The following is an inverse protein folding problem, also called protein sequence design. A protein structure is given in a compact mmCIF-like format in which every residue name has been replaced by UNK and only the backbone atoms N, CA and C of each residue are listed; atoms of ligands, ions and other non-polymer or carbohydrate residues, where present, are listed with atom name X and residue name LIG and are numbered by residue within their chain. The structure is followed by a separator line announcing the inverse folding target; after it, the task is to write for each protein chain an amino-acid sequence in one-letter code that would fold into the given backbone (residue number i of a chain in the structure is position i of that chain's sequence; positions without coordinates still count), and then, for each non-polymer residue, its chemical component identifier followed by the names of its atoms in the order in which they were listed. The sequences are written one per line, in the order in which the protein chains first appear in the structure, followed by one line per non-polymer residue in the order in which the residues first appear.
data_IF_693709552143
#
_entry.id   IF_693709552143
#
_cell.length_a   1.000
_cell.length_b   1.000
_cell.length_c   1.000
_cell.angle_alpha   90.00
_cell.angle_beta   90.00
_cell.angle_gamma   90.00
#
_symmetry.space_group_name_H-M   'P 1'
#
loop_
_entity.id
_entity.type
_entity.pdbx_description
1 polymer ?
#
# COMPACT_ATOMS: atom_id res chain seq x y z
N UNK A 1 -37.96 37.53 -8.45
CA UNK A 1 -36.66 37.27 -9.92
C UNK A 1 -35.63 38.35 -9.43
N UNK A 2 -34.14 37.75 -9.68
CA UNK A 2 -33.16 38.98 -9.46
C UNK A 2 -32.10 38.46 -10.13
N UNK A 3 -31.82 39.46 -10.77
CA UNK A 3 -31.23 40.39 -12.35
C UNK A 3 -29.72 39.44 -12.29
N UNK A 4 -29.64 38.58 -13.08
CA UNK A 4 -28.08 38.35 -13.15
C UNK A 4 -27.18 38.73 -13.67
N UNK A 5 -27.77 40.08 -13.98
CA UNK A 5 -26.68 40.70 -14.65
C UNK A 5 -25.55 41.87 -13.66
N UNK A 6 -26.32 42.17 -12.99
CA UNK A 6 -25.53 42.93 -11.67
C UNK A 6 -24.70 41.98 -10.70
N UNK A 7 -24.87 40.83 -10.90
CA UNK A 7 -23.73 39.25 -10.01
C UNK A 7 -22.61 39.76 -10.50
N UNK A 8 -22.41 39.66 -11.82
CA UNK A 8 -21.30 39.72 -13.02
C UNK A 8 -20.62 41.15 -12.97
N UNK A 9 -21.29 42.50 -12.38
CA UNK A 9 -20.71 43.56 -12.82
C UNK A 9 -19.90 43.64 -11.92
N UNK A 10 -20.65 43.05 -10.30
CA UNK A 10 -19.81 42.76 -9.07
C UNK A 10 -18.37 42.10 -8.76
N UNK A 11 -18.41 41.14 -9.62
CA UNK A 11 -17.47 40.14 -9.67
C UNK A 11 -16.18 40.44 -10.04
N UNK A 12 -16.45 41.45 -11.34
CA UNK A 12 -15.73 42.31 -12.39
C UNK A 12 -15.24 43.37 -11.17
N UNK A 13 -15.74 44.16 -11.01
CA UNK A 13 -15.33 45.05 -10.21
C UNK A 13 -14.33 44.82 -8.70
N UNK A 14 -15.05 43.58 -8.64
CA UNK A 14 -14.06 43.05 -7.33
C UNK A 14 -12.93 42.55 -7.13
N UNK A 15 -12.81 41.77 -8.91
CA UNK A 15 -11.91 41.50 -9.72
C UNK A 15 -10.55 42.95 -9.90
N UNK A 16 -11.11 43.65 -10.03
CA UNK A 16 -10.73 44.96 -10.72
C UNK A 16 -9.57 45.44 -9.28
N UNK A 17 -10.51 45.32 -8.60
CA UNK A 17 -9.93 46.39 -6.78
C UNK A 17 -9.01 45.22 -6.47
N UNK A 18 -8.75 43.61 -6.26
CA UNK A 18 -7.91 42.99 -5.94
C UNK A 18 -6.64 43.34 -7.18
N UNK A 19 -7.28 43.51 -8.45
CA UNK A 19 -6.17 43.70 -9.53
C UNK A 19 -5.34 45.29 -9.21
N UNK A 20 -5.76 45.75 -8.66
CA UNK A 20 -4.98 47.73 -8.28
C UNK A 20 -4.68 47.07 -6.96
N UNK A 21 -4.84 46.41 -5.95
CA UNK A 21 -4.79 46.15 -4.82
C UNK A 21 -3.29 45.24 -4.56
N UNK A 22 -3.18 44.72 -5.54
CA UNK A 22 -1.98 43.92 -6.12
C UNK A 22 -1.10 44.65 -6.70
N UNK A 23 -0.97 46.08 -6.91
CA UNK A 23 -0.16 46.66 -7.81
C UNK A 23 1.15 46.93 -7.06
N UNK A 24 0.91 47.57 -5.58
CA UNK A 24 2.39 47.41 -4.73
C UNK A 24 3.05 46.04 -4.24
N UNK A 25 2.41 45.08 -4.84
CA UNK A 25 3.24 44.05 -5.00
C UNK A 25 3.87 43.68 -6.37
N UNK A 26 3.41 44.04 -7.35
CA UNK A 26 4.23 43.68 -8.96
C UNK A 26 5.16 44.44 -9.55
N UNK A 27 5.47 45.70 -8.23
CA UNK A 27 7.48 46.33 -8.09
C UNK A 27 8.39 45.19 -7.44
N UNK A 28 7.92 44.03 -6.73
CA UNK A 28 8.62 43.11 -6.37
C UNK A 28 9.00 41.91 -6.49
N UNK A 29 8.24 41.49 -8.07
CA UNK A 29 8.58 40.34 -8.73
C UNK A 29 8.19 40.78 -9.95
N UNK A 30 9.46 40.18 -10.69
CA UNK A 30 9.10 40.64 -12.40
C UNK A 30 8.11 39.92 -13.00
N UNK A 31 7.68 40.18 -14.09
CA UNK A 31 6.69 39.65 -14.48
C UNK A 31 7.06 37.95 -15.51
N UNK A 32 6.62 37.31 -14.49
CA UNK A 32 6.24 35.84 -15.46
C UNK A 32 5.00 35.59 -16.11
N UNK A 33 4.59 35.40 -17.07
CA UNK A 33 4.06 35.44 -17.89
C UNK A 33 3.37 33.69 -17.83
N UNK A 34 2.02 33.64 -17.52
CA UNK A 34 1.34 32.27 -17.52
C UNK A 34 2.01 31.03 -18.72
N UNK A 35 2.96 31.60 -19.96
CA UNK A 35 3.44 30.76 -20.46
C UNK A 35 4.77 30.20 -20.07
N UNK A 36 5.53 31.31 -19.26
CA UNK A 36 6.63 30.71 -18.74
C UNK A 36 6.33 30.17 -17.84
N UNK A 37 4.90 30.02 -16.57
CA UNK A 37 5.18 29.18 -15.50
C UNK A 37 4.69 27.69 -15.89
N UNK A 38 3.61 27.95 -17.38
CA UNK A 38 3.49 26.73 -17.76
C UNK A 38 4.96 25.58 -18.33
N UNK A 39 5.87 26.29 -19.19
CA UNK A 39 7.40 25.58 -19.73
C UNK A 39 7.60 24.98 -18.22
N UNK A 40 7.97 26.28 -17.19
CA UNK A 40 8.95 25.65 -16.11
C UNK A 40 7.87 24.38 -15.41
N UNK A 41 6.82 24.60 -15.37
CA UNK A 41 6.01 23.47 -14.63
C UNK A 41 6.22 22.17 -15.69
N UNK A 42 6.43 22.20 -16.96
CA UNK A 42 6.65 21.26 -18.39
C UNK A 42 8.21 20.83 -17.98
N UNK A 43 9.00 21.89 -17.82
CA UNK A 43 10.36 21.38 -17.41
C UNK A 43 10.96 20.98 -16.05
N UNK A 44 9.78 21.23 -15.20
CA UNK A 44 9.87 20.53 -13.88
C UNK A 44 9.28 19.19 -13.57
N UNK A 45 8.44 18.97 -14.30
CA UNK A 45 7.86 17.75 -14.47
C UNK A 45 8.75 16.44 -15.18
N UNK A 46 9.51 17.35 -16.55
CA UNK A 46 10.07 16.65 -17.40
C UNK A 46 11.65 16.66 -16.58
N UNK A 47 12.31 17.18 -15.66
CA UNK A 47 13.22 17.16 -14.75
C UNK A 47 13.49 16.95 -13.55
N UNK A 48 12.04 16.42 -12.74
CA UNK A 48 12.41 16.05 -11.32
C UNK A 48 12.38 14.54 -11.23
N UNK A 49 13.85 14.34 -11.34
CA UNK A 49 14.37 13.26 -10.74
C UNK A 49 13.69 13.26 -9.36
N UNK A 50 14.06 12.75 -8.10
CA UNK A 50 13.11 12.26 -7.00
C UNK A 50 14.01 13.44 -5.84
N UNK A 51 13.29 14.45 -5.12
CA UNK A 51 13.48 14.97 -4.04
C UNK A 51 12.37 14.15 -3.13
N UNK A 52 12.07 13.48 -2.50
CA UNK A 52 11.61 12.40 -1.50
C UNK A 52 12.21 11.46 -1.23
N UNK A 53 13.15 11.33 -0.05
CA UNK A 53 13.46 10.22 0.61
C UNK A 53 12.33 8.99 1.37
N UNK A 54 12.08 8.43 0.61
CA UNK A 54 11.11 7.03 0.89
C UNK A 54 11.30 6.51 -0.88
N UNK A 55 11.86 4.81 -0.15
CA UNK A 55 12.99 3.89 -1.07
C UNK A 55 11.51 3.57 -1.88
N UNK A 56 11.40 4.02 -3.25
CA UNK A 56 10.88 2.84 -4.21
C UNK A 56 11.46 1.95 -5.08
N UNK A 57 11.27 0.64 -4.77
CA UNK A 57 12.17 -0.33 -5.39
C UNK A 57 12.29 -0.56 -6.46
N UNK A 58 13.29 -0.30 -7.04
CA UNK A 58 13.57 -0.65 -8.41
C UNK A 58 14.25 -1.86 -8.22
N UNK A 59 13.60 -2.87 -9.73
CA UNK A 59 14.32 -4.22 -10.46
C UNK A 59 13.17 -5.01 -10.69
N UNK A 60 13.26 -4.59 -12.47
CA UNK A 60 12.96 -5.36 -13.34
C UNK A 60 12.94 -5.22 -15.02
N UNK A 61 14.55 -4.98 -15.32
CA UNK A 61 15.04 -5.00 -16.45
C UNK A 61 15.90 -5.98 -16.30
N UNK A 62 16.22 -7.17 -16.58
CA UNK A 62 17.14 -8.02 -17.45
C UNK A 62 16.84 -9.10 -17.85
N UNK A 63 16.37 -9.91 -18.62
CA UNK A 63 16.80 -11.53 -19.25
C UNK A 63 15.75 -11.60 -20.32
N UNK A 64 15.43 -11.72 -21.20
CA UNK A 64 14.82 -12.15 -22.41
C UNK A 64 16.05 -12.60 -23.01
N UNK A 65 15.89 -14.46 -23.43
CA UNK A 65 16.66 -15.37 -24.26
C UNK A 65 17.91 -15.81 -24.39
N UNK A 66 17.91 -17.25 -24.12
CA UNK A 66 18.05 -17.78 -25.34
C UNK A 66 17.97 -19.53 -24.79
N UNK A 67 17.34 -20.25 -25.33
CA UNK A 67 17.51 -22.10 -25.40
C UNK A 67 18.41 -22.66 -25.38
N UNK A 68 19.21 -23.65 -24.68
CA UNK A 68 19.70 -24.67 -25.28
C UNK A 68 20.22 -25.68 -24.03
N UNK A 69 20.31 -26.79 -24.20
CA UNK A 69 20.14 -27.85 -23.87
C UNK A 69 21.80 -28.35 -23.07
N UNK A 70 21.60 -29.10 -22.33
CA UNK A 70 22.67 -30.43 -21.72
C UNK A 70 24.13 -30.17 -20.48
N UNK A 71 23.59 -30.61 -19.62
CA UNK A 71 25.05 -31.33 -18.25
C UNK A 71 25.30 -30.40 -17.40
N UNK A 72 25.51 -30.93 -16.34
CA UNK A 72 26.36 -31.28 -15.20
C UNK A 72 27.83 -30.20 -14.78
N UNK A 73 27.75 -30.43 -13.42
CA UNK A 73 28.88 -30.30 -12.58
C UNK A 73 29.37 -29.38 -12.19
N UNK A 74 28.78 -28.76 -10.75
CA UNK A 74 30.08 -28.38 -9.88
C UNK A 74 30.61 -26.89 -10.11
N UNK A 75 30.86 -26.75 -8.50
CA UNK A 75 31.98 -25.19 -8.04
C UNK A 75 31.46 -23.64 -7.83
N UNK A 76 31.85 -23.67 -6.87
CA UNK A 76 32.16 -22.38 -5.86
C UNK A 76 31.79 -20.85 -5.93
N UNK A 77 31.71 -20.19 -5.21
CA UNK A 77 31.60 -18.54 -4.96
C UNK A 77 32.14 -17.36 -6.05
N UNK A 78 30.98 -16.37 -5.74
CA UNK A 78 31.81 -15.05 -5.35
C UNK A 78 30.16 -14.34 -5.38
N UNK A 79 30.01 -13.66 -3.56
CA UNK A 79 28.99 -12.73 -3.66
C UNK A 79 30.10 -11.46 -3.77
N UNK A 80 28.73 -10.81 -4.61
CA UNK A 80 29.04 -8.66 -4.02
C UNK A 80 27.70 -8.51 -3.93
N UNK A 81 28.10 -8.20 -2.46
CA UNK A 81 26.94 -7.27 -1.56
C UNK A 81 26.16 -6.26 -2.46
N UNK A 82 24.85 -6.14 -2.11
CA UNK A 82 24.40 -4.94 -1.80
C UNK A 82 22.93 -5.00 -1.15
N UNK A 83 23.06 -4.21 0.54
CA UNK A 83 22.51 -3.85 1.03
C UNK A 83 20.89 -3.19 0.30
N UNK A 84 19.92 -3.34 0.87
CA UNK A 84 19.17 -2.30 1.61
C UNK A 84 18.34 -2.43 2.81
N UNK A 85 18.20 -1.14 3.43
CA UNK A 85 18.10 -0.96 5.05
C UNK A 85 17.06 -0.99 5.10
N UNK A 86 16.17 -2.16 6.47
CA UNK A 86 14.57 -1.83 7.25
C UNK A 86 14.59 -0.32 7.51
N UNK A 87 13.21 -0.12 6.89
CA UNK A 87 12.19 1.20 7.37
C UNK A 87 10.98 0.27 8.91
N UNK A 88 11.52 0.12 9.86
CA UNK A 88 9.95 -0.09 10.46
C UNK A 88 9.29 0.97 10.99
N UNK A 89 8.09 1.24 11.31
CA UNK A 89 7.10 2.01 11.55
C UNK A 89 7.34 2.55 12.96
N UNK A 90 6.88 4.38 12.95
CA UNK A 90 7.18 4.74 14.45
C UNK A 90 6.06 4.52 14.87
N UNK A 91 5.95 3.60 16.64
CA UNK A 91 5.11 3.84 17.42
C UNK A 91 4.50 5.37 17.92
N UNK A 92 3.19 5.15 18.25
CA UNK A 92 2.57 6.41 18.60
C UNK A 92 3.22 6.05 20.47
N UNK A 93 3.99 7.38 20.74
CA UNK A 93 3.73 7.69 22.24
C UNK A 93 3.85 9.14 22.72
N UNK A 94 3.14 9.67 23.66
CA UNK A 94 2.81 10.68 24.39
C UNK A 94 4.08 11.21 25.17
N UNK A 95 4.24 11.99 25.48
CA UNK A 95 4.96 12.88 26.41
C UNK A 95 5.79 11.58 27.57
N UNK A 96 7.28 12.12 27.56
CA UNK A 96 7.65 11.99 28.94
C UNK A 96 9.11 13.32 28.51
N UNK A 97 9.42 14.18 29.98
CA UNK A 97 10.53 15.01 29.62
C UNK A 97 11.98 14.58 30.21
N UNK A 98 12.92 14.80 29.62
CA UNK A 98 13.99 15.20 29.88
C UNK A 98 15.09 16.02 28.65
N UNK A 99 15.36 17.69 29.40
CA UNK A 99 16.45 18.06 29.39
C UNK A 99 17.50 18.30 28.54
N UNK A 100 17.66 19.18 27.50
CA UNK A 100 18.81 18.82 26.62
C UNK A 100 18.42 20.80 25.75
N UNK A 101 19.38 21.93 26.76
CA UNK A 101 19.73 23.12 25.88
C UNK A 101 19.88 23.26 24.34
N UNK A 102 19.68 23.17 23.78
CA UNK A 102 19.40 23.40 22.23
C UNK A 102 18.51 24.67 21.73
N UNK A 103 18.87 25.67 21.25
CA UNK A 103 17.93 26.43 20.90
C UNK A 103 16.73 26.03 19.44
N UNK A 104 15.73 26.21 19.93
CA UNK A 104 14.08 25.32 19.43
C UNK A 104 13.99 27.15 18.29
N UNK A 105 14.28 27.87 18.23
CA UNK A 105 14.03 29.26 17.58
C UNK A 105 14.19 29.30 16.11
N UNK A 106 15.64 29.19 15.79
CA UNK A 106 15.87 28.92 13.77
C UNK A 106 15.15 27.66 13.12
N UNK A 107 14.98 26.78 13.88
CA UNK A 107 14.49 25.68 13.19
C UNK A 107 12.67 25.78 13.02
N UNK A 108 12.08 26.10 14.02
CA UNK A 108 10.58 26.49 14.04
C UNK A 108 10.38 27.33 12.92
N UNK A 109 11.45 28.48 12.34
CA UNK A 109 10.88 29.56 11.75
C UNK A 109 11.26 29.38 9.97
N UNK A 110 11.72 28.54 9.90
CA UNK A 110 11.98 28.18 8.39
C UNK A 110 10.93 26.86 8.37
N UNK A 111 10.14 26.11 8.69
CA UNK A 111 8.96 25.42 8.67
C UNK A 111 7.89 26.28 8.69
N UNK A 112 7.41 27.91 8.99
CA UNK A 112 6.59 28.24 9.30
C UNK A 112 6.47 28.91 7.71
N UNK A 113 7.32 29.50 7.24
CA UNK A 113 7.91 30.40 6.17
C UNK A 113 7.73 28.82 4.56
N UNK A 114 7.91 27.62 4.65
CA UNK A 114 7.68 26.95 3.18
C UNK A 114 6.13 26.46 3.57
N UNK A 115 5.12 26.01 4.34
CA UNK A 115 4.34 26.22 4.20
C UNK A 115 3.28 26.75 3.63
N UNK A 116 3.18 28.07 3.41
CA UNK A 116 2.24 29.08 2.72
C UNK A 116 2.98 28.30 1.11
N UNK A 117 4.14 28.05 0.60
CA UNK A 117 4.54 27.89 -0.61
C UNK A 117 3.59 26.17 -1.15
N UNK A 118 3.68 25.50 -0.10
CA UNK A 118 3.37 24.34 -0.34
C UNK A 118 1.66 24.34 -0.30
N UNK A 119 1.28 25.23 0.27
CA UNK A 119 -0.47 25.62 -0.10
C UNK A 119 -0.85 26.01 -1.43
N UNK A 120 0.26 27.19 -1.84
CA UNK A 120 0.19 27.66 -2.78
C UNK A 120 0.22 26.96 -4.39
N UNK A 121 1.21 26.03 -4.38
CA UNK A 121 1.80 25.15 -5.29
C UNK A 121 0.38 23.70 -5.21
N UNK A 122 -0.71 23.42 -4.28
CA UNK A 122 -1.67 22.57 -4.06
C UNK A 122 -2.93 23.48 -4.29
N UNK A 123 -2.96 24.91 -4.34
CA UNK A 123 -4.26 25.76 -4.99
C UNK A 123 -3.88 25.79 -6.58
N UNK A 124 -2.29 25.91 -7.01
CA UNK A 124 -2.15 26.45 -8.16
C UNK A 124 -2.36 24.28 -9.16
N UNK A 125 -2.20 23.34 -8.81
CA UNK A 125 -2.52 22.56 -9.00
C UNK A 125 -3.86 21.84 -9.38
N UNK A 126 -4.79 22.50 -8.36
CA UNK A 126 -5.86 22.04 -7.94
C UNK A 126 -6.27 22.87 -9.42
N UNK A 127 -6.46 24.26 -9.39
CA UNK A 127 -7.16 24.79 -10.40
C UNK A 127 -6.96 24.34 -11.67
N UNK A 128 -5.64 23.89 -12.32
CA UNK A 128 -5.20 23.36 -13.59
C UNK A 128 -5.29 21.92 -13.41
N UNK A 129 -5.89 21.24 -12.58
CA UNK A 129 -6.56 19.88 -12.27
C UNK A 129 -7.71 19.63 -13.21
N UNK A 130 -8.71 19.79 -13.71
CA UNK A 130 -9.35 20.22 -14.65
C UNK A 130 -8.70 19.87 -16.28
N UNK A 131 -8.18 20.56 -16.70
CA UNK A 131 -7.47 20.72 -17.74
C UNK A 131 -6.12 19.62 -18.41
N UNK A 132 -5.36 19.68 -16.99
CA UNK A 132 -4.56 18.28 -16.98
C UNK A 132 -5.33 17.15 -17.15
N UNK A 133 -5.88 16.75 -15.70
CA UNK A 133 -6.98 15.47 -15.99
C UNK A 133 -7.66 15.46 -17.69
N UNK A 134 -8.05 16.24 -18.55
CA UNK A 134 -8.74 16.38 -19.81
C UNK A 134 -8.22 15.91 -20.74
N UNK A 135 -6.83 16.50 -20.74
CA UNK A 135 -5.78 16.00 -21.40
C UNK A 135 -5.40 14.61 -21.36
N UNK A 136 -5.33 14.61 -19.94
CA UNK A 136 -4.15 12.84 -19.99
C UNK A 136 -5.79 11.97 -19.78
N UNK A 137 -6.72 12.12 -20.04
CA UNK A 137 -7.81 11.09 -20.01
C UNK A 137 -8.32 10.88 -21.67
N UNK A 138 -7.82 12.16 -22.54
CA UNK A 138 -7.95 11.63 -23.89
C UNK A 138 -7.09 10.31 -23.87
N UNK A 139 -5.87 10.70 -23.61
CA UNK A 139 -4.88 9.26 -23.41
C UNK A 139 -4.99 7.82 -23.12
N UNK A 140 -5.46 8.16 -21.59
CA UNK A 140 -6.06 6.41 -20.93
C UNK A 140 -7.16 6.40 -21.30
N UNK A 141 -7.87 6.81 -21.69
CA UNK A 141 -9.39 6.66 -22.10
C UNK A 141 -9.77 5.53 -23.34
N UNK A 142 -9.06 4.47 -23.70
CA UNK A 142 -9.70 3.95 -24.71
C UNK A 142 -11.25 3.96 -25.56
N UNK A 143 -11.17 4.94 -26.40
CA UNK A 143 -12.46 4.43 -27.40
C UNK A 143 -12.58 3.57 -27.72
N UNK A 144 -13.93 3.07 -26.70
CA UNK A 144 -14.28 1.46 -26.96
C UNK A 144 -14.87 1.41 -28.21
N UNK A 145 -15.56 0.36 -29.23
CA UNK A 145 -15.38 0.08 -30.73
C UNK A 145 -16.86 -0.12 -30.14
N UNK A 146 -17.30 1.24 -30.41
CA UNK A 146 -19.21 1.15 -29.82
C UNK A 146 -19.78 1.14 -31.27
N UNK A 147 -19.15 0.26 -32.12
CA UNK A 147 -20.04 0.60 -33.42
C UNK A 147 -20.13 -1.09 -33.32
N UNK A 148 -21.02 -1.97 -33.56
CA UNK A 148 -21.14 -3.12 -34.23
C UNK A 148 -20.48 -3.08 -35.55
N UNK A 149 -19.77 -3.28 -35.85
CA UNK A 149 -19.40 -3.25 -37.84
C UNK A 149 -18.51 -4.92 -37.36
N UNK A 150 -18.54 -5.51 -37.96
CA UNK A 150 -18.19 -6.99 -37.76
C UNK A 150 -16.87 -7.57 -38.74
N UNK A 151 -16.32 -6.77 -37.90
CA UNK A 151 -14.46 -6.79 -38.37
C UNK A 151 -14.02 -6.51 -37.58
N UNK A 152 -12.77 -7.05 -37.11
CA UNK A 152 -11.24 -6.58 -36.24
C UNK A 152 -11.12 -5.56 -37.01
N UNK A 153 -11.30 -4.37 -36.72
CA UNK A 153 -10.41 -3.25 -36.95
C UNK A 153 -9.05 -3.03 -35.91
N UNK A 154 -7.74 -2.95 -36.12
CA UNK A 154 -6.66 -3.01 -35.69
C UNK A 154 -6.90 -1.51 -34.12
N UNK A 155 -5.96 -1.49 -32.88
CA UNK A 155 -6.24 -0.57 -32.31
C UNK A 155 -6.13 0.92 -32.72
N UNK A 156 -6.29 1.62 -33.08
CA UNK A 156 -5.95 3.18 -33.68
C UNK A 156 -6.24 4.06 -32.20
N UNK A 157 -5.72 3.81 -31.34
CA UNK A 157 -5.81 4.63 -30.18
C UNK A 157 -4.42 4.75 -29.71
N UNK A 158 -4.02 5.74 -28.86
CA UNK A 158 -2.67 6.08 -28.00
C UNK A 158 -1.81 4.91 -27.84
N UNK A 159 -0.72 4.46 -27.88
CA UNK A 159 0.20 3.15 -27.80
C UNK A 159 0.26 3.25 -26.01
N UNK A 160 0.47 2.03 -25.66
CA UNK A 160 0.82 1.56 -24.52
C UNK A 160 1.89 2.45 -23.59
N UNK A 161 2.72 2.98 -24.18
CA UNK A 161 3.93 3.57 -23.45
C UNK A 161 3.27 5.17 -22.89
N UNK A 162 2.32 6.08 -24.65
CA UNK A 162 1.70 6.95 -23.88
C UNK A 162 0.89 6.94 -22.65
N UNK A 163 -0.21 5.65 -23.33
CA UNK A 163 -0.89 5.19 -21.85
C UNK A 163 -0.37 4.98 -20.38
N UNK A 164 1.07 4.38 -20.42
CA UNK A 164 1.75 4.10 -19.33
C UNK A 164 2.33 5.48 -18.84
N UNK A 165 2.44 7.22 -19.31
CA UNK A 165 3.51 7.92 -19.18
C UNK A 165 2.15 9.04 -18.83
N UNK A 166 0.98 8.74 -19.69
CA UNK A 166 -0.31 9.36 -18.42
C UNK A 166 -0.72 8.96 -17.70
N UNK A 167 -1.13 7.75 -17.38
CA UNK A 167 -1.29 7.27 -16.04
C UNK A 167 -0.43 7.31 -14.72
N UNK A 168 0.76 7.70 -15.77
CA UNK A 168 2.32 7.99 -14.07
C UNK A 168 1.92 9.02 -13.71
N UNK A 169 1.65 10.13 -14.81
CA UNK A 169 1.51 11.72 -15.04
C UNK A 169 -0.09 11.89 -13.97
N UNK A 170 -0.79 11.19 -13.97
CA UNK A 170 -2.08 11.45 -13.34
C UNK A 170 -1.80 11.05 -12.13
N UNK A 171 -1.05 9.93 -11.90
CA UNK A 171 -0.63 9.17 -10.20
C UNK A 171 0.05 10.07 -9.64
N UNK A 172 1.04 11.28 -10.38
CA UNK A 172 2.01 12.01 -9.90
C UNK A 172 0.95 13.65 -9.33
N UNK A 173 0.51 13.59 -10.46
CA UNK A 173 -0.44 15.23 -9.66
C UNK A 173 -1.29 14.91 -8.47
N UNK A 174 -2.00 13.94 -8.63
CA UNK A 174 -3.21 13.26 -7.27
C UNK A 174 -2.23 12.87 -6.13
N UNK A 175 -0.99 12.67 -6.32
CA UNK A 175 -0.14 12.60 -5.35
C UNK A 175 0.68 13.76 -4.44
N UNK A 176 0.30 14.72 -5.83
CA UNK A 176 0.86 15.75 -4.93
C UNK A 176 -0.11 16.64 -3.80
N UNK A 177 -1.24 16.29 -3.86
CA UNK A 177 -2.67 16.79 -3.36
C UNK A 177 -2.26 16.57 -1.80
N UNK A 178 -2.96 17.05 -0.92
CA UNK A 178 -2.99 16.81 0.25
C UNK A 178 -4.72 16.67 0.78
N UNK A 179 -5.12 15.56 1.54
CA UNK A 179 -5.89 15.40 1.80
C UNK A 179 -7.48 16.74 1.46
N UNK A 180 -7.42 17.77 2.00
CA UNK A 180 -8.17 18.70 1.71
C UNK A 180 -8.00 19.26 0.17
N UNK A 181 -7.44 18.83 -0.74
CA UNK A 181 -7.32 19.29 -1.90
C UNK A 181 -8.05 18.09 -2.48
N UNK A 182 -7.51 17.28 -2.06
CA UNK A 182 -8.16 15.64 -2.75
C UNK A 182 -9.42 15.69 -2.81
N UNK A 183 -10.37 15.89 -1.67
CA UNK A 183 -11.66 15.83 -1.51
C UNK A 183 -12.50 16.70 -3.12
N UNK A 184 -12.24 17.57 -3.16
CA UNK A 184 -12.55 18.17 -4.83
C UNK A 184 -12.04 17.53 -5.79
N UNK A 185 -10.86 16.95 -5.96
CA UNK A 185 -10.35 16.44 -7.21
C UNK A 185 -10.94 15.08 -7.58
N UNK A 186 -10.85 14.42 -6.56
CA UNK A 186 -11.98 13.10 -6.83
C UNK A 186 -13.09 12.92 -7.54
N UNK A 187 -13.94 13.74 -7.92
CA UNK A 187 -14.87 13.20 -8.99
C UNK A 187 -14.53 13.49 -10.13
N UNK A 188 -13.28 14.66 -10.33
CA UNK A 188 -12.72 14.53 -11.88
C UNK A 188 -11.78 13.49 -12.26
N UNK A 189 -10.85 13.34 -10.93
CA UNK A 189 -9.61 12.26 -11.21
C UNK A 189 -10.40 10.64 -11.81
N UNK A 190 -10.88 10.36 -10.53
CA UNK A 190 -11.45 8.86 -10.54
C UNK A 190 -11.69 8.52 -11.77
N UNK A 191 -12.70 8.83 -12.80
CA UNK A 191 -12.74 8.01 -13.62
C UNK A 191 -11.79 7.51 -14.71
N UNK A 192 -10.78 8.65 -14.60
CA UNK A 192 -9.49 8.38 -15.55
C UNK A 192 -8.56 7.60 -15.07
N UNK A 193 -8.39 7.53 -13.58
CA UNK A 193 -7.90 6.45 -13.14
C UNK A 193 -8.28 5.16 -13.06
N UNK A 194 -9.88 5.20 -13.02
CA UNK A 194 -10.49 3.53 -12.95
C UNK A 194 -10.10 2.57 -14.67
N UNK A 195 -10.46 3.97 -15.52
CA UNK A 195 -9.83 3.83 -16.82
C UNK A 195 -8.44 3.17 -17.26
N UNK A 196 -7.43 3.63 -16.22
CA UNK A 196 -6.11 2.83 -15.76
C UNK A 196 -6.31 1.47 -15.83
N UNK A 197 -6.98 1.47 -14.49
CA UNK A 197 -7.02 0.26 -13.70
C UNK A 197 -7.35 -1.26 -14.60
N UNK A 198 -8.61 -0.70 -15.62
CA UNK A 198 -9.21 -1.43 -16.60
C UNK A 198 -8.25 -1.66 -17.53
N UNK A 199 -7.81 -1.12 -18.39
CA UNK A 199 -6.37 -1.21 -18.93
C UNK A 199 -6.04 -2.35 -19.10
N UNK A 200 -6.01 -2.60 -20.48
CA UNK A 200 -4.92 -4.05 -20.85
C UNK A 200 -4.02 -4.34 -20.63
N UNK A 201 -3.50 -3.62 -20.29
CA UNK A 201 -1.99 -3.67 -20.12
C UNK A 201 -1.03 -3.77 -18.96
N UNK A 202 -0.58 -4.31 -18.25
CA UNK A 202 0.13 -4.52 -16.97
C UNK A 202 0.68 -3.57 -16.34
N UNK A 203 1.55 -2.91 -16.99
CA UNK A 203 1.88 -1.72 -16.40
C UNK A 203 0.80 -0.28 -16.19
N UNK A 204 0.16 0.08 -17.53
CA UNK A 204 -0.82 0.92 -16.98
C UNK A 204 -1.83 0.37 -16.11
N UNK A 205 -2.71 -0.91 -15.80
CA UNK A 205 -3.34 -0.99 -14.76
C UNK A 205 -2.38 -0.67 -13.01
N UNK A 206 -0.94 -1.58 -12.99
CA UNK A 206 -0.12 -1.12 -12.36
C UNK A 206 -0.58 0.08 -11.56
N UNK A 207 -0.19 1.26 -12.54
CA UNK A 207 -0.01 2.67 -12.46
C UNK A 207 -1.38 3.11 -12.09
N UNK A 208 -2.61 2.78 -12.67
CA UNK A 208 -3.59 2.85 -12.02
C UNK A 208 -4.17 2.59 -10.60
N UNK A 209 -3.80 1.42 -10.69
CA UNK A 209 -3.90 0.67 -9.26
C UNK A 209 -3.48 1.47 -7.80
N UNK A 210 -1.35 2.17 -8.27
CA UNK A 210 -1.07 2.75 -7.38
C UNK A 210 -1.82 4.01 -6.82
N UNK A 211 -2.81 4.71 -8.15
CA UNK A 211 -2.76 5.84 -7.72
C UNK A 211 -4.11 5.80 -6.89
N UNK A 212 -4.59 5.20 -7.56
CA UNK A 212 -6.23 4.12 -6.41
C UNK A 212 -5.76 4.23 -4.79
N UNK A 213 -4.75 3.17 -5.05
CA UNK A 213 -4.39 2.84 -3.67
C UNK A 213 -3.87 4.02 -2.70
N UNK A 214 -3.70 5.00 -3.15
CA UNK A 214 -2.77 6.30 -2.82
C UNK A 214 -4.67 7.12 -2.02
N UNK A 215 -5.43 7.29 -3.01
CA UNK A 215 -6.78 7.70 -3.41
C UNK A 215 -7.36 6.99 -1.36
N UNK A 216 -7.63 5.64 -1.84
CA UNK A 216 -8.00 5.00 -0.60
C UNK A 216 -7.18 5.12 0.38
N UNK A 217 -5.78 5.35 0.74
CA UNK A 217 -5.01 5.53 2.11
C UNK A 217 -5.27 7.01 2.77
N UNK A 218 -5.27 8.48 1.72
CA UNK A 218 -5.19 9.57 1.88
C UNK A 218 -6.35 10.07 1.72
N UNK A 219 -7.51 9.99 1.03
CA UNK A 219 -8.73 10.48 0.96
C UNK A 219 -9.79 10.16 2.11
N UNK A 220 -10.45 11.17 2.61
CA UNK A 220 -11.80 11.11 3.41
C UNK A 220 -12.36 10.32 3.41
N UNK A 221 -12.94 9.13 3.64
CA UNK A 221 -13.92 7.68 3.85
C UNK A 221 -15.89 7.84 2.70
N UNK A 222 -15.80 9.40 3.51
CA UNK A 222 -16.96 10.10 3.18
C UNK A 222 -17.06 10.61 1.32
N UNK A 223 -15.69 10.46 0.62
CA UNK A 223 -15.42 10.83 -0.37
C UNK A 223 -15.40 9.98 -1.25
N UNK A 224 -14.95 8.43 -1.04
CA UNK A 224 -14.99 7.33 -1.57
C UNK A 224 -16.17 7.06 -1.76
N UNK A 225 -16.76 6.76 -0.31
CA UNK A 225 -18.13 5.53 -0.13
C UNK A 225 -19.51 5.46 -1.36
N UNK A 226 -19.89 6.96 -1.64
CA UNK A 226 -20.53 7.25 -2.74
C UNK A 226 -20.73 6.30 -4.11
N UNK A 227 -19.29 6.00 -4.24
CA UNK A 227 -18.76 5.04 -5.40
C UNK A 227 -18.80 3.54 -4.50
N UNK A 228 -19.04 2.98 -3.58
CA UNK A 228 -18.42 2.37 -2.52
C UNK A 228 -18.84 0.64 -3.48
N UNK A 229 -19.58 0.77 -3.85
CA UNK A 229 -20.15 -0.56 -4.52
C UNK A 229 -19.01 -0.84 -6.18
N UNK A 230 -19.00 0.02 -6.59
CA UNK A 230 -18.14 -0.01 -7.74
C UNK A 230 -16.95 -0.12 -7.93
N UNK A 231 -16.33 0.48 -6.72
CA UNK A 231 -15.10 0.55 -6.06
C UNK A 231 -14.39 -0.93 -5.32
N UNK A 232 -15.86 -1.21 -4.62
CA UNK A 232 -15.65 -2.72 -3.99
C UNK A 232 -15.57 -4.04 -5.05
N UNK A 233 -16.37 -3.35 -6.42
CA UNK A 233 -16.02 -4.70 -7.28
C UNK A 233 -14.71 -4.56 -8.13
N UNK A 234 -14.29 -2.97 -8.19
CA UNK A 234 -13.01 -2.85 -8.90
C UNK A 234 -11.87 -3.56 -8.09
N UNK A 235 -11.83 -3.45 -6.79
CA UNK A 235 -11.07 -3.92 -5.93
C UNK A 235 -10.84 -5.96 -6.12
N UNK A 236 -12.40 -6.37 -6.33
CA UNK A 236 -12.07 -7.79 -6.02
C UNK A 236 -11.73 -8.29 -7.36
N UNK A 237 -12.01 -7.53 -8.72
CA UNK A 237 -11.56 -7.78 -10.03
C UNK A 237 -10.08 -7.70 -9.92
N UNK A 238 -9.58 -6.69 -9.37
CA UNK A 238 -8.00 -6.36 -9.26
C UNK A 238 -7.74 -7.44 -8.84
N UNK A 239 -7.92 -7.96 -7.61
CA UNK A 239 -6.76 -9.51 -7.08
C UNK A 239 -7.26 -10.88 -7.89
N UNK A 240 -8.30 -10.84 -8.40
CA UNK A 240 -9.29 -11.94 -9.01
C UNK A 240 -8.04 -12.42 -10.30
N UNK A 241 -7.30 -13.16 -10.47
CA UNK A 241 -6.49 -14.02 -11.92
C UNK A 241 -5.49 -12.70 -12.04
N UNK A 242 -5.01 -11.58 -11.67
CA UNK A 242 -4.47 -10.61 -12.41
C UNK A 242 -2.67 -11.64 -12.82
N UNK A 243 -2.49 -10.17 -13.91
CA UNK A 243 -0.81 -10.96 -13.99
C UNK A 243 0.27 -11.12 -12.29
N UNK A 244 1.27 -11.33 -12.92
CA UNK A 244 2.23 -11.24 -11.55
C UNK A 244 2.74 -9.99 -11.73
N UNK A 245 3.01 -9.21 -12.07
CA UNK A 245 3.37 -7.50 -12.29
C UNK A 245 2.54 -6.91 -11.72
N UNK A 246 1.02 -6.84 -11.95
CA UNK A 246 0.43 -6.06 -11.14
C UNK A 246 -0.36 -6.71 -9.50
N UNK A 247 0.20 -7.80 -9.26
CA UNK A 247 0.06 -8.61 -8.29
C UNK A 247 0.21 -7.23 -6.94
N UNK A 248 1.38 -6.89 -7.37
CA UNK A 248 2.07 -5.71 -5.98
C UNK A 248 1.47 -4.47 -5.56
N UNK A 249 0.71 -4.37 -7.04
CA UNK A 249 -0.64 -2.82 -6.89
C UNK A 249 -1.59 -3.75 -6.21
N UNK A 250 -2.14 -4.27 -6.92
CA UNK A 250 -3.62 -4.74 -6.95
C UNK A 250 -4.05 -5.05 -5.31
N UNK A 251 -2.97 -5.96 -4.84
CA UNK A 251 -3.65 -6.87 -3.41
C UNK A 251 -3.27 -5.35 -2.18
N UNK A 252 -2.39 -4.62 -2.13
CA UNK A 252 -2.58 -3.51 -1.34
C UNK A 252 -3.45 -2.59 -1.53
N UNK A 253 -3.92 -2.13 -2.37
CA UNK A 253 -4.86 -1.36 -3.32
C UNK A 253 -6.63 -1.91 -2.85
N UNK A 254 -6.98 -3.37 -3.01
CA UNK A 254 -7.76 -4.43 -2.41
C UNK A 254 -7.97 -3.74 -1.01
N UNK A 255 -6.94 -4.15 -0.31
CA UNK A 255 -7.01 -4.17 1.22
C UNK A 255 -7.44 -2.79 1.56
N UNK A 256 -6.62 -1.66 1.56
CA UNK A 256 -6.51 -0.20 1.62
C UNK A 256 -8.46 0.60 1.32
N UNK A 257 -8.66 -0.48 0.42
CA UNK A 257 -10.28 0.28 -0.21
C UNK A 257 -11.18 -0.18 0.63
N UNK A 258 -10.92 -1.79 0.86
CA UNK A 258 -12.11 -2.34 2.01
C UNK A 258 -12.03 -1.62 3.15
N UNK A 259 -11.05 -1.09 3.77
CA UNK A 259 -10.63 -0.27 5.19
C UNK A 259 -11.68 1.35 4.92
N UNK A 260 -11.14 1.52 4.11
CA UNK A 260 -11.56 3.06 3.70
C UNK A 260 -13.40 3.08 3.43
N UNK A 261 -13.69 2.21 2.91
CA UNK A 261 -14.90 2.36 2.41
C UNK A 261 -15.98 1.40 3.85
N UNK A 262 -15.37 0.83 4.48
CA UNK A 262 -16.18 -0.34 5.26
C UNK A 262 -16.02 0.45 6.62
N UNK A 263 -14.93 1.30 6.74
CA UNK A 263 -14.18 1.72 7.95
C UNK A 263 -14.28 1.05 9.10
N UNK A 264 -15.39 0.95 10.59
CA UNK A 264 -15.20 0.08 11.58
C UNK A 264 -16.00 -0.71 11.47
N UNK A 265 -16.79 -1.18 10.80
CA UNK A 265 -18.02 -2.54 10.86
C UNK A 265 -17.18 -3.39 10.61
N UNK A 266 -16.82 -4.79 11.17
CA UNK A 266 -16.21 -5.86 10.68
C UNK A 266 -16.71 -6.67 10.30
N UNK A 267 -18.41 -6.64 9.89
CA UNK A 267 -18.97 -7.10 9.49
C UNK A 267 -19.48 -6.73 8.50
N UNK A 268 -19.06 -6.01 7.63
CA UNK A 268 -19.42 -5.26 6.49
C UNK A 268 -18.90 -5.92 5.27
N UNK A 269 -20.00 -6.29 4.16
CA UNK A 269 -19.94 -7.51 3.27
C UNK A 269 -18.51 -7.08 2.35
N UNK A 270 -17.87 -5.95 2.30
CA UNK A 270 -17.28 -5.73 1.34
C UNK A 270 -15.44 -6.45 2.24
N UNK A 271 -15.79 -5.89 3.25
CA UNK A 271 -14.64 -7.33 4.22
C UNK A 271 -14.72 -8.87 3.66
N UNK A 272 -15.53 -9.28 3.78
CA UNK A 272 -15.88 -10.57 3.37
C UNK A 272 -15.45 -10.61 1.61
N UNK A 273 -15.79 -10.08 1.13
CA UNK A 273 -15.42 -9.91 -0.34
C UNK A 273 -13.97 -10.11 -0.74
N UNK A 274 -13.62 -8.76 -0.31
CA UNK A 274 -11.86 -8.88 -0.01
C UNK A 274 -10.97 -10.14 0.49
N UNK A 275 -11.76 -10.42 1.51
CA UNK A 275 -11.16 -11.84 2.31
C UNK A 275 -11.01 -12.68 1.74
N UNK A 276 -12.23 -13.13 1.28
CA UNK A 276 -12.65 -14.52 0.48
C UNK A 276 -11.24 -14.55 -1.06
N UNK A 277 -11.64 -13.05 -1.79
CA UNK A 277 -10.77 -13.01 -2.91
C UNK A 277 -8.96 -13.12 -2.57
N UNK A 278 -8.82 -12.77 -1.37
CA UNK A 278 -7.24 -12.80 -1.28
C UNK A 278 -6.80 -14.41 -0.52
N UNK A 279 -7.91 -14.90 0.12
CA UNK A 279 -7.72 -16.23 0.58
C UNK A 279 -7.49 -17.29 -0.98
N UNK A 280 -8.15 -16.58 -1.78
CA UNK A 280 -8.59 -17.88 -3.30
C UNK A 280 -7.06 -17.50 -3.77
N UNK A 281 -7.06 -16.26 -4.11
CA UNK A 281 -5.62 -16.00 -4.77
C UNK A 281 -3.79 -16.57 -3.92
N UNK A 282 -4.27 -16.43 -2.57
CA UNK A 282 -3.39 -16.84 -1.37
C UNK A 282 -2.93 -18.46 -1.97
N UNK A 283 -4.28 -18.93 -1.80
CA UNK A 283 -4.10 -20.52 -2.18
C UNK A 283 -3.68 -21.17 -3.25
N UNK A 284 -4.52 -20.23 -4.35
CA UNK A 284 -4.03 -20.39 -5.64
C UNK A 284 -2.67 -20.58 -6.61
N UNK A 285 -1.84 -19.25 -5.51
CA UNK A 285 -0.60 -19.02 -5.70
C UNK A 285 0.43 -19.60 -4.93
N UNK A 286 -0.06 -20.44 -3.50
CA UNK A 286 1.01 -20.17 -2.58
C UNK A 286 2.30 -20.63 -2.86
N UNK A 287 2.50 -21.58 -3.93
CA UNK A 287 3.87 -21.62 -4.32
C UNK A 287 4.94 -20.55 -4.95
N UNK A 288 4.34 -19.50 -5.26
CA UNK A 288 4.91 -18.19 -5.77
C UNK A 288 5.48 -17.45 -4.81
N UNK A 289 6.66 -17.51 -4.60
CA UNK A 289 6.97 -16.43 -3.37
C UNK A 289 7.36 -14.66 -3.41
N UNK A 290 6.96 -14.67 -4.60
CA UNK A 290 6.67 -13.08 -5.15
C UNK A 290 5.39 -12.08 -4.78
N UNK A 291 4.37 -13.70 -5.10
CA UNK A 291 3.10 -13.64 -4.52
C UNK A 291 2.51 -13.25 -3.65
N UNK A 292 3.04 -14.51 -2.19
CA UNK A 292 3.21 -15.19 -1.11
C UNK A 292 3.62 -14.00 -0.32
N UNK A 293 5.24 -13.23 -0.49
CA UNK A 293 5.49 -12.01 0.21
C UNK A 293 4.72 -10.50 0.05
N UNK A 294 3.84 -10.48 -1.35
CA UNK A 294 3.15 -9.40 -1.23
C UNK A 294 1.80 -9.57 -0.38
N UNK A 295 1.37 -10.77 -0.49
CA UNK A 295 0.10 -10.93 0.43
C UNK A 295 0.36 -11.50 1.40
N UNK A 296 1.37 -12.14 2.38
CA UNK A 296 1.32 -11.27 3.83
C UNK A 296 1.75 -9.96 4.15
N UNK A 297 2.28 -9.06 3.41
CA UNK A 297 2.05 -7.18 3.05
C UNK A 297 0.87 -6.75 3.32
N UNK A 298 0.34 -6.99 2.29
CA UNK A 298 -1.43 -7.03 1.98
C UNK A 298 -2.10 -7.06 2.75
N UNK A 299 -2.20 -8.51 3.72
CA UNK A 299 -2.74 -8.81 4.20
C UNK A 299 -3.51 -8.73 5.52
N UNK A 300 -1.95 -7.73 6.47
CA UNK A 300 -1.91 -7.26 8.07
C UNK A 300 -3.03 -6.23 8.02
N UNK A 301 -3.20 -5.56 7.52
CA UNK A 301 -4.05 -4.33 7.58
C UNK A 301 -5.59 -5.07 7.87
N UNK A 302 -6.18 -5.79 6.60
CA UNK A 302 -7.25 -6.48 6.51
C UNK A 302 -7.56 -7.23 7.72
N UNK A 303 -6.76 -8.36 8.49
CA UNK A 303 -6.64 -8.74 9.65
C UNK A 303 -7.21 -8.00 10.70
N UNK A 304 -6.29 -6.75 10.71
CA UNK A 304 -6.54 -6.08 12.08
C UNK A 304 -7.94 -5.66 12.05
N UNK A 305 -8.51 -4.76 10.85
CA UNK A 305 -10.00 -4.41 10.43
C UNK A 305 -10.85 -5.59 10.98
N UNK A 306 -10.59 -6.67 10.77
CA UNK A 306 -11.67 -7.92 10.97
C UNK A 306 -11.86 -8.33 12.21
N UNK A 307 -10.90 -8.04 13.16
CA UNK A 307 -10.27 -8.24 14.63
C UNK A 307 -11.14 -9.99 14.70
N UNK A 308 -12.06 -10.36 15.62
CA UNK A 308 -12.63 -11.61 16.02
C UNK A 308 -13.53 -12.10 15.16
N UNK A 309 -13.97 -11.52 13.96
CA UNK A 309 -14.36 -12.11 12.41
C UNK A 309 -13.35 -13.05 11.72
N UNK A 310 -12.63 -12.73 11.97
CA UNK A 310 -11.01 -13.39 11.56
C UNK A 310 -11.96 -15.43 11.81
N UNK A 311 -12.03 -15.18 12.69
CA UNK A 311 -12.69 -16.88 13.33
C UNK A 311 -13.72 -17.57 11.98
N UNK A 312 -14.28 -17.11 11.45
CA UNK A 312 -14.94 -17.06 10.34
C UNK A 312 -13.94 -17.97 8.82
N UNK A 313 -12.67 -17.51 8.98
CA UNK A 313 -11.12 -18.02 8.47
C UNK A 313 -10.57 -18.62 8.55
N UNK A 314 -10.35 -18.77 9.82
CA UNK A 314 -9.36 -19.93 10.59
C UNK A 314 -9.32 -20.81 9.78
N UNK A 315 -10.26 -22.09 9.17
CA UNK A 315 -10.37 -22.95 8.18
C UNK A 315 -9.36 -23.20 6.95
N UNK A 316 -9.35 -21.93 6.51
CA UNK A 316 -8.42 -21.67 5.58
C UNK A 316 -7.14 -20.74 5.80
N UNK A 317 -7.12 -19.82 6.46
CA UNK A 317 -6.58 -19.09 7.11
C UNK A 317 -4.70 -19.75 7.81
N UNK A 318 -4.94 -20.80 8.84
CA UNK A 318 -4.60 -21.23 9.55
C UNK A 318 -3.83 -22.88 8.64
N UNK A 319 -4.28 -23.37 7.98
CA UNK A 319 -3.27 -24.09 7.08
C UNK A 319 -2.40 -23.50 6.15
N UNK A 320 -3.29 -22.27 5.48
CA UNK A 320 -1.95 -21.60 4.53
C UNK A 320 -0.72 -20.92 5.34
N UNK A 321 -0.73 -20.16 6.20
CA UNK A 321 0.13 -19.34 6.88
C UNK A 321 0.84 -20.67 7.63
N UNK A 322 0.60 -21.61 8.03
CA UNK A 322 1.31 -22.70 8.28
C UNK A 322 2.34 -23.47 7.40
N UNK A 323 1.74 -23.59 5.85
CA UNK A 323 1.89 -23.77 4.82
C UNK A 323 3.19 -22.94 4.86
N UNK A 324 3.25 -21.87 4.95
CA UNK A 324 4.17 -20.62 4.33
C UNK A 324 5.07 -20.51 5.49
N UNK A 325 5.10 -20.44 6.64
CA UNK A 325 5.72 -20.40 7.93
C UNK A 325 7.00 -21.82 8.02
N UNK A 326 6.32 -23.21 6.80
CA UNK A 326 7.67 -24.03 6.48
C UNK A 326 8.23 -23.85 4.97
N UNK A 327 8.13 -22.65 4.27
CA UNK A 327 8.83 -22.39 3.28
C UNK A 327 10.49 -22.26 3.34
N UNK A 328 11.07 -22.16 2.66
CA UNK A 328 12.72 -22.00 2.51
C UNK A 328 13.24 -20.59 3.08
N UNK A 329 12.18 -20.04 2.27
CA UNK A 329 12.65 -18.06 2.13
C UNK A 329 12.10 -17.94 3.59
N UNK A 330 13.20 -16.74 4.35
CA UNK A 330 13.09 -16.31 5.43
C UNK A 330 11.82 -15.39 5.17
N UNK A 331 11.99 -14.40 4.43
CA UNK A 331 10.69 -13.18 4.00
C UNK A 331 9.19 -14.15 4.58
N UNK A 332 9.32 -14.95 3.70
CA UNK A 332 7.65 -15.72 3.92
C UNK A 332 7.23 -16.09 5.19
N UNK A 333 8.85 -17.07 5.55
CA UNK A 333 8.02 -17.11 7.36
C UNK A 333 7.94 -16.27 8.44
N UNK A 334 8.73 -15.23 8.08
CA UNK A 334 8.34 -13.74 8.80
C UNK A 334 6.99 -13.38 8.09
N UNK A 335 6.82 -12.78 7.46
CA UNK A 335 5.70 -12.74 7.17
C UNK A 335 4.64 -13.59 7.56
N UNK A 336 4.29 -14.83 7.13
CA UNK A 336 3.40 -15.75 7.96
C UNK A 336 3.51 -15.50 9.85
N UNK A 337 4.82 -15.62 10.79
CA UNK A 337 4.72 -15.17 11.47
C UNK A 337 3.83 -14.27 12.19
N UNK A 338 4.19 -13.19 11.19
CA UNK A 338 3.10 -11.78 11.92
C UNK A 338 2.28 -11.91 11.99
N UNK A 339 1.24 -12.21 10.10
CA UNK A 339 -0.05 -12.68 9.84
C UNK A 339 -0.45 -13.76 11.17
N UNK A 340 0.36 -14.77 11.91
CA UNK A 340 -0.30 -15.88 12.62
C UNK A 340 -0.42 -15.16 13.79
N UNK A 341 0.52 -13.54 14.36
CA UNK A 341 0.72 -13.36 15.54
C UNK A 341 -0.72 -12.32 15.50
N UNK A 342 -1.21 -11.71 14.53
CA UNK A 342 -2.01 -11.18 13.93
C UNK A 342 -3.75 -11.89 14.32
N UNK A 343 -3.51 -13.26 13.76
CA UNK A 343 -4.37 -13.94 13.93
C UNK A 343 -4.71 -14.62 15.71
N UNK A 344 -3.54 -15.01 16.09
CA UNK A 344 -4.24 -15.29 17.36
C UNK A 344 -4.22 -14.22 18.18
N UNK A 345 -3.75 -13.51 18.08
CA UNK A 345 -4.13 -12.20 19.01
C UNK A 345 -5.95 -11.87 18.52
N UNK A 346 -6.28 -11.77 17.72
CA UNK A 346 -7.77 -11.05 16.94
C UNK A 346 -8.69 -12.50 17.49
N UNK A 347 -7.99 -13.95 17.53
CA UNK A 347 -8.99 -14.97 17.58
C UNK A 347 -8.27 -15.83 18.55
N UNK A 348 -7.93 -15.12 19.86
CA UNK A 348 -7.54 -16.09 21.48
C UNK A 348 -8.92 -16.95 21.66
N UNK A 349 -10.13 -16.25 21.67
CA UNK A 349 -11.06 -17.45 22.22
C UNK A 349 -10.92 -18.79 21.58
N UNK A 350 -10.73 -18.96 20.14
CA UNK A 350 -10.48 -20.47 19.61
C UNK A 350 -9.49 -20.77 19.35
N UNK A 351 -8.53 -20.28 19.85
CA UNK A 351 -6.73 -20.70 19.54
C UNK A 351 -6.26 -22.27 20.51
N UNK A 352 -7.48 -22.13 21.44
CA UNK A 352 -6.76 -23.37 22.30
C UNK A 352 -6.67 -24.84 21.77
N UNK A 353 -8.19 -25.01 20.92
CA UNK A 353 -8.05 -26.18 20.12
C UNK A 353 -7.24 -25.99 18.58
N UNK A 354 -6.69 -25.02 18.70
CA UNK A 354 -5.57 -25.35 17.73
C UNK A 354 -4.65 -25.25 18.13
N UNK A 355 -4.12 -25.45 20.01
CA UNK A 355 -2.70 -25.12 20.32
C UNK A 355 -1.38 -26.03 20.20
N UNK A 356 -2.00 -26.85 20.52
CA UNK A 356 -1.06 -28.34 20.08
C UNK A 356 -0.40 -28.31 18.35
N UNK A 357 -1.00 -27.87 17.66
CA UNK A 357 -0.36 -27.78 16.10
C UNK A 357 0.23 -26.67 16.07
N UNK A 358 -0.42 -25.30 16.33
CA UNK A 358 0.12 -24.35 16.11
C UNK A 358 1.98 -24.32 16.99
N UNK A 359 1.95 -24.87 18.62
CA UNK A 359 3.13 -25.07 19.17
C UNK A 359 3.95 -26.48 17.98
N UNK A 360 3.63 -26.97 17.84
CA UNK A 360 4.50 -27.68 17.05
C UNK A 360 5.28 -27.16 15.79
N UNK A 361 4.54 -26.07 14.89
CA UNK A 361 5.13 -25.80 14.04
C UNK A 361 5.74 -24.55 14.29
N UNK A 362 5.39 -23.95 15.58
CA UNK A 362 6.70 -22.55 16.06
C UNK A 362 8.20 -23.18 16.29
N UNK A 363 7.80 -24.81 17.33
CA UNK A 363 9.13 -25.59 17.33
C UNK A 363 9.99 -25.58 16.29
N UNK A 364 9.20 -26.08 15.23
CA UNK A 364 9.84 -26.29 13.94
C UNK A 364 10.72 -25.50 13.18
N UNK A 365 10.01 -24.12 12.98
CA UNK A 365 10.47 -22.57 12.79
C UNK A 365 11.51 -22.36 13.87
N UNK A 366 11.71 -22.23 14.78
CA UNK A 366 12.23 -22.02 15.80
C UNK A 366 14.13 -22.74 15.37
N UNK A 367 13.72 -24.08 15.22
CA UNK A 367 14.42 -24.90 15.35
C UNK A 367 15.85 -24.77 13.71
N UNK A 368 14.53 -24.28 13.08
CA UNK A 368 14.88 -24.26 11.86
C UNK A 368 15.99 -22.51 11.69
N UNK A 369 15.48 -21.57 12.61
CA UNK A 369 15.73 -20.50 12.41
C UNK A 369 16.89 -20.27 13.03
N UNK A 370 17.29 -21.27 13.74
CA UNK A 370 18.95 -21.97 14.63
C UNK A 370 19.92 -22.30 13.96
N UNK A 371 19.36 -23.13 13.01
CA UNK A 371 20.16 -23.92 12.27
C UNK A 371 20.76 -23.03 10.68
N UNK A 372 19.86 -22.05 10.75
CA UNK A 372 20.47 -21.18 9.81
C UNK A 372 21.72 -20.06 10.12
N UNK A 373 22.64 -19.89 8.75
CA UNK A 373 24.03 -19.12 9.26
C UNK A 373 23.57 -17.54 9.77
N UNK A 374 24.12 -16.98 10.72
CA UNK A 374 23.86 -15.36 10.83
C UNK A 374 23.61 -14.81 9.95
N UNK A 375 22.49 -14.19 10.31
CA UNK A 375 22.23 -13.13 8.75
C UNK A 375 21.53 -12.33 9.83
N UNK A 376 21.52 -11.02 9.05
CA UNK A 376 21.14 -9.33 9.72
C UNK A 376 19.44 -9.72 10.18
N UNK A 377 18.67 -10.39 9.19
CA UNK A 377 17.24 -10.67 9.21
C UNK A 377 16.79 -12.01 10.55
N UNK A 378 17.85 -12.86 10.59
CA UNK A 378 17.28 -13.68 11.75
C UNK A 378 17.14 -13.71 12.37
N UNK A 379 17.01 -12.21 13.94
CA UNK A 379 16.91 -11.50 14.90
C UNK A 379 15.02 -11.34 14.79
N UNK A 380 14.59 -10.73 13.43
CA UNK A 380 13.48 -10.73 13.68
C UNK A 380 12.34 -11.47 13.45
N UNK A 381 12.94 -12.86 12.72
CA UNK A 381 12.29 -13.98 12.65
C UNK A 381 11.82 -14.90 13.80
N UNK A 382 13.12 -14.84 14.56
CA UNK A 382 13.24 -15.23 16.36
C UNK A 382 12.20 -14.73 17.42
N UNK A 383 12.30 -13.25 17.08
CA UNK A 383 11.43 -12.01 17.83
C UNK A 383 9.71 -12.54 17.97
N UNK A 384 9.75 -12.71 16.38
CA UNK A 384 7.88 -13.38 16.30
C UNK A 384 7.74 -14.47 16.31
N UNK A 385 8.84 -15.88 16.30
CA UNK A 385 8.72 -16.98 17.05
C UNK A 385 7.96 -16.87 18.61
N UNK A 386 8.91 -16.34 19.44
CA UNK A 386 8.66 -15.99 20.70
C UNK A 386 7.23 -15.09 21.20
N UNK A 387 7.19 -14.40 20.43
CA UNK A 387 5.95 -13.37 20.38
C UNK A 387 4.54 -13.96 20.16
N UNK A 388 4.44 -15.27 19.13
CA UNK A 388 3.66 -16.24 18.52
C UNK A 388 3.39 -17.37 20.10
N UNK A 389 4.61 -17.72 20.27
CA UNK A 389 4.73 -18.83 21.46
C UNK A 389 3.98 -18.11 23.26
N UNK A 390 4.10 -16.79 23.13
CA UNK A 390 3.57 -15.88 24.37
C UNK A 390 2.45 -15.93 24.48
N UNK A 391 1.71 -15.61 23.44
CA UNK A 391 0.94 -15.24 23.05
C UNK A 391 -0.29 -16.93 23.22
N UNK A 392 0.29 -17.67 22.32
CA UNK A 392 -0.30 -18.97 22.35
C UNK A 392 -0.45 -19.50 23.82
N UNK A 393 1.17 -19.21 24.70
CA UNK A 393 0.78 -19.58 26.92
C UNK A 393 -0.12 -18.72 27.20
N UNK A 394 -0.40 -17.81 27.01
CA UNK A 394 -1.04 -16.69 27.11
C UNK A 394 -2.57 -17.37 26.80
N UNK A 395 -3.36 -17.69 25.86
CA UNK A 395 -4.44 -17.80 25.07
C UNK A 395 -4.54 -19.55 25.56
N UNK A 396 -3.73 -20.19 26.39
CA UNK A 396 -3.92 -21.39 26.68
C UNK A 396 -3.02 -22.16 27.92
N UNK A 397 -3.45 -21.46 28.82
CA UNK A 397 -3.19 -22.07 30.54
C UNK A 397 -3.14 -23.33 30.95
N UNK A 398 -4.13 -24.06 30.46
CA UNK A 398 -4.49 -25.30 30.82
C UNK A 398 -3.32 -25.86 29.97
N UNK A 399 -2.88 -26.05 28.61
CA UNK A 399 -2.08 -26.62 27.30
C UNK A 399 -0.69 -26.33 28.12
N UNK A 400 -0.46 -24.85 28.93
CA UNK A 400 0.99 -24.74 29.04
C UNK A 400 1.13 -26.29 30.33
N UNK A 401 0.18 -26.21 30.88
CA UNK A 401 0.22 -27.14 32.54
C UNK A 401 0.53 -28.47 31.73
N UNK A 402 -0.41 -29.02 30.80
CA UNK A 402 -0.51 -30.12 30.57
C UNK A 402 0.74 -30.90 29.75
N UNK A 403 1.62 -29.80 29.01
CA UNK A 403 2.50 -30.11 28.36
C UNK A 403 3.85 -29.46 29.47
N UNK A 404 4.01 -29.25 30.22
CA UNK A 404 4.83 -29.61 31.34
C UNK A 404 4.50 -30.92 32.34
N UNK A 405 3.48 -31.04 32.63
CA UNK A 405 3.30 -32.47 32.96
C UNK A 405 3.44 -33.44 32.24
N UNK A 406 3.39 -33.35 30.74
CA UNK A 406 3.55 -34.81 30.18
C UNK A 406 5.27 -34.86 29.88
N UNK A 407 5.77 -34.12 30.35
CA UNK A 407 7.50 -33.69 30.05
C UNK A 407 8.10 -32.95 28.38
N UNK A 408 7.11 -32.85 27.56
CA UNK A 408 7.02 -32.31 26.46
C UNK A 408 7.92 -31.00 26.05
N UNK A 409 7.61 -30.58 27.31
CA UNK A 409 8.49 -28.96 27.74
C UNK A 409 9.10 -29.14 28.50
N UNK A 410 10.71 -28.94 28.43
CA UNK A 410 11.69 -28.50 29.26
C UNK A 410 11.24 -27.43 29.93
N UNK A 411 11.22 -27.04 31.02
CA UNK A 411 11.00 -25.89 32.07
C UNK A 411 12.33 -24.40 31.53
N UNK A 412 13.06 -25.00 30.69
CA UNK A 412 14.31 -24.27 30.73
C UNK A 412 13.83 -23.49 29.10
N UNK A 413 12.36 -24.48 28.43
CA UNK A 413 12.06 -23.77 26.81
C UNK A 413 11.37 -22.94 27.70
N UNK A 414 10.04 -22.88 28.60
CA UNK A 414 9.42 -21.61 28.73
C UNK A 414 10.34 -20.67 29.45
N UNK A 415 11.05 -21.11 30.65
CA UNK A 415 11.87 -19.58 30.37
C UNK A 415 12.94 -18.89 28.92
N UNK A 416 13.10 -19.99 28.01
CA UNK A 416 13.75 -19.09 27.39
C UNK A 416 12.74 -18.34 26.36
N UNK A 417 11.36 -18.74 26.23
CA UNK A 417 10.32 -17.60 25.67
C UNK A 417 9.88 -16.99 26.64
N UNK A 418 10.89 -16.93 27.65
CA UNK A 418 9.85 -15.43 28.95
C UNK A 418 9.17 -15.61 29.42
N UNK A 419 8.29 -17.00 29.48
CA UNK A 419 7.30 -17.25 30.73
C UNK A 419 7.49 -17.53 31.59
N UNK A 420 7.62 -16.87 32.63
CA UNK A 420 7.58 -16.92 33.96
C UNK A 420 6.22 -17.35 34.76
N UNK A 421 6.36 -19.31 34.89
CA UNK A 421 5.35 -19.88 35.63
C UNK A 421 5.33 -19.13 36.84
N UNK A 422 4.04 -18.42 37.48
CA UNK A 422 4.15 -18.14 38.50
C UNK A 422 3.93 -19.49 39.68
N UNK A 423 4.18 -19.87 40.17
CA UNK A 423 3.93 -21.08 41.15
C UNK A 423 2.77 -21.35 41.99
#
# INVERSE_FOLDING_TARGET
MADPRGRFARATQLLQQAATASRSTRQALGTFTRLELLSRCKDAVLKSQPLVKRPLIEELEDSNGSETSSEASSGAASEAAATPQMMAPPASAAAAAATTTGSPAAAAASATEQRPLELRVQDLLLALLPEVVRRLRATIMQKGHTGSEAGFKPYTGPDTFDRALAARRLGWVVRQLGYTHLTPAIPAVLPSILAAVDDVSPPVQSLGLWTLHHLATEALPSDLRWQRELLLDVAKRSISGCDERVWPAAAPTATALAIALEGKDPYAAGYDLIMRGMLEEGERHAHVPARRIVWLRAIQPLLQALALVNVRYLGRLLPLLLQWLQEFDRPSRTGALQALHCVIQQTWPRIPAHADLLWQHLQWAHDREKGAPESAEQPAAVQWIERCAELLAWCSRDFVQQRLAAGDLERESLLRYGLAVEQ
#
